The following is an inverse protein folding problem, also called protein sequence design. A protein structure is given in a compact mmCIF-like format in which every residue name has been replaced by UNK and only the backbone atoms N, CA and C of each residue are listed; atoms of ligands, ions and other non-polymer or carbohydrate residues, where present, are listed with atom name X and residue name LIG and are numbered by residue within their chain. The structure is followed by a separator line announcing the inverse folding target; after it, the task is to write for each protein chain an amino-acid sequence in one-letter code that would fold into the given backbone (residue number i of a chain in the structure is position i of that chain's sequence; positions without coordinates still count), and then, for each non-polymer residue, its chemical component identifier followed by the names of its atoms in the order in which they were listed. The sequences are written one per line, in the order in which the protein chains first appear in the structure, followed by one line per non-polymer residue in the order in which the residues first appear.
data_IF_127712238964
#
_entry.id   IF_127712238964
#
_cell.length_a   1.000
_cell.length_b   1.000
_cell.length_c   1.000
_cell.angle_alpha   90.00
_cell.angle_beta   90.00
_cell.angle_gamma   90.00
#
_symmetry.space_group_name_H-M   'P 1'
#
loop_
_entity.id
_entity.type
_entity.pdbx_description
1 polymer ?
#
# COMPACT_ATOMS: atom_id res chain seq x y z
N UNK A 1 -10.04 16.26 3.31
CA UNK A 1 -8.58 15.30 3.82
C UNK A 1 -9.37 13.97 4.04
N UNK A 2 -9.84 13.34 5.09
CA UNK A 2 -10.63 12.31 5.33
C UNK A 2 -10.85 11.34 4.23
N UNK A 3 -12.06 11.42 3.36
CA UNK A 3 -12.65 11.14 2.54
C UNK A 3 -11.58 10.85 1.47
N UNK A 4 -10.59 11.49 1.26
CA UNK A 4 -9.81 11.49 -0.06
C UNK A 4 -8.59 10.53 0.30
N UNK A 5 -8.00 10.60 1.91
CA UNK A 5 -7.58 9.77 2.22
C UNK A 5 -8.03 7.97 2.47
N UNK A 6 -9.12 7.99 2.70
CA UNK A 6 -9.69 6.79 2.88
C UNK A 6 -10.18 6.18 1.41
N UNK A 7 -10.47 6.47 0.48
CA UNK A 7 -10.58 6.35 -1.54
C UNK A 7 -8.87 5.64 -1.57
N UNK A 8 -7.90 6.56 -1.50
CA UNK A 8 -6.40 6.42 -1.71
C UNK A 8 -5.99 4.95 -1.00
N UNK A 9 -6.01 5.22 0.34
CA UNK A 9 -5.65 4.51 0.84
C UNK A 9 -6.55 2.80 0.60
N UNK A 10 -7.67 2.90 0.65
CA UNK A 10 -8.48 1.64 -0.01
C UNK A 10 -7.96 0.95 -0.99
N UNK A 11 -7.87 1.78 -2.12
CA UNK A 11 -7.43 1.54 -3.50
C UNK A 11 -5.82 1.01 -3.69
N UNK A 12 -4.66 1.62 -2.81
CA UNK A 12 -3.66 1.32 -2.65
C UNK A 12 -3.39 0.21 -1.80
N UNK A 13 -4.34 -0.31 -0.74
CA UNK A 13 -4.34 -1.86 0.00
C UNK A 13 -4.75 -2.63 -1.17
N UNK A 14 -5.63 -2.38 -1.82
CA UNK A 14 -6.51 -3.75 -2.54
C UNK A 14 -5.52 -4.15 -3.18
N UNK A 15 -4.13 -3.61 -3.95
CA UNK A 15 -3.26 -3.97 -4.59
C UNK A 15 -2.47 -4.57 -3.93
N UNK A 16 -1.64 -4.00 -2.90
CA UNK A 16 -1.46 -4.95 -2.05
C UNK A 16 -2.00 -6.43 -1.71
N UNK A 17 -2.93 -6.51 -1.36
CA UNK A 17 -4.27 -7.32 -1.14
C UNK A 17 -3.88 -8.49 -2.31
N UNK A 18 -3.79 -8.02 -3.42
CA UNK A 18 -4.22 -8.85 -4.73
C UNK A 18 -2.59 -9.59 -4.88
N UNK A 19 -1.55 -8.63 -4.50
CA UNK A 19 -0.47 -9.12 -4.75
C UNK A 19 0.07 -10.30 -3.48
N UNK A 20 -0.54 -10.18 -2.51
CA UNK A 20 -0.57 -10.99 -1.36
C UNK A 20 -1.19 -12.46 -1.55
N UNK A 21 -2.32 -12.12 -2.49
CA UNK A 21 -3.06 -13.28 -2.50
C UNK A 21 -2.68 -13.91 -3.56
N UNK A 22 -1.22 -14.23 -3.96
CA UNK A 22 -0.66 -15.01 -4.84
C UNK A 22 -0.13 -16.02 -4.68
N UNK A 23 0.52 -15.52 -3.02
CA UNK A 23 1.30 -16.25 -2.70
C UNK A 23 0.96 -17.60 -2.43
N UNK A 24 -0.68 -18.51 -1.72
CA UNK A 24 -0.51 -19.53 -1.67
C UNK A 24 -0.32 -20.43 -3.29
N UNK A 25 -0.33 -19.84 -3.96
CA UNK A 25 -0.39 -20.85 -5.42
C UNK A 25 1.46 -20.42 -5.57
N UNK A 26 1.77 -19.22 -5.52
CA UNK A 26 3.24 -18.99 -6.15
C UNK A 26 4.45 -19.55 -5.55
N UNK A 27 4.36 -18.91 -4.33
CA UNK A 27 5.45 -19.85 -3.44
C UNK A 27 5.46 -20.87 -2.40
N UNK A 28 6.64 -21.76 -2.78
CA UNK A 28 6.35 -23.17 -1.48
C UNK A 28 7.33 -22.68 -0.16
N UNK A 29 7.82 -21.32 0.25
CA UNK A 29 8.53 -20.47 1.31
C UNK A 29 7.11 -20.22 2.40
N UNK A 30 7.30 -21.04 3.40
CA UNK A 30 6.68 -20.89 4.68
C UNK A 30 6.23 -19.06 4.95
N UNK A 31 7.70 -18.64 5.40
CA UNK A 31 7.35 -17.59 5.77
C UNK A 31 7.08 -16.49 4.48
N UNK A 32 7.47 -17.00 3.67
CA UNK A 32 6.63 -15.99 2.36
C UNK A 32 5.14 -15.59 2.48
N UNK A 33 4.84 -17.03 2.15
CA UNK A 33 3.20 -17.78 2.68
C UNK A 33 2.38 -17.14 3.60
N UNK A 34 3.24 -17.17 4.82
CA UNK A 34 2.33 -16.19 6.20
C UNK A 34 2.33 -15.31 5.79
N UNK A 35 3.51 -14.09 5.50
CA UNK A 35 3.99 -13.04 5.84
C UNK A 35 2.87 -11.99 4.54
N UNK A 36 2.41 -13.08 3.39
CA UNK A 36 1.47 -12.74 2.44
C UNK A 36 0.03 -12.81 2.98
N UNK A 37 -0.21 -14.03 3.75
CA UNK A 37 -1.32 -14.02 4.61
C UNK A 37 -2.09 -12.69 6.09
N UNK A 38 -0.43 -12.35 6.23
CA UNK A 38 -0.57 -11.25 7.50
C UNK A 38 -1.04 -10.02 7.09
N UNK A 39 -0.43 -9.72 5.71
CA UNK A 39 -0.41 -8.35 5.42
C UNK A 39 -1.94 -8.57 4.31
N UNK A 40 -2.28 -9.67 3.71
CA UNK A 40 -3.11 -9.48 3.10
C UNK A 40 -4.79 -9.11 4.59
N UNK A 41 -4.86 -9.92 5.54
CA UNK A 41 -6.07 -10.19 6.31
C UNK A 41 -5.82 -8.70 6.89
N UNK A 42 -4.70 -8.12 7.34
CA UNK A 42 -4.70 -6.53 8.05
C UNK A 42 -4.96 -5.24 6.86
N UNK A 43 -4.97 -5.64 5.71
CA UNK A 43 -4.90 -4.69 4.84
C UNK A 43 -6.19 -4.64 4.72
N UNK A 44 -6.73 -5.70 4.34
CA UNK A 44 -8.25 -5.86 3.91
C UNK A 44 -8.85 -5.63 4.91
N UNK A 45 -8.79 -5.76 6.52
CA UNK A 45 -9.42 -5.44 7.16
C UNK A 45 -9.43 -3.64 7.57
N UNK A 46 -8.32 -3.39 6.95
CA UNK A 46 -8.33 -1.50 6.93
C UNK A 46 -9.08 -1.23 5.67
N UNK A 47 -9.19 -1.72 4.76
CA UNK A 47 -10.04 -1.14 3.63
C UNK A 47 -11.29 -1.66 4.01
N UNK A 48 -11.73 -2.37 5.10
CA UNK A 48 -13.28 -2.41 5.39
C UNK A 48 -13.91 -1.23 6.24
N UNK A 49 -12.63 -0.78 7.72
CA UNK A 49 -12.51 0.45 8.25
C UNK A 49 -12.91 1.71 7.32
N UNK A 50 -12.22 1.99 6.38
CA UNK A 50 -11.91 3.04 5.81
C UNK A 50 -13.69 2.93 4.77
N UNK A 51 -14.01 2.17 4.22
CA UNK A 51 -14.89 2.08 2.99
C UNK A 51 -16.41 2.16 3.92
N UNK A 52 -16.55 1.64 5.06
CA UNK A 52 -17.22 1.69 6.49
C UNK A 52 -17.28 3.13 6.55
N UNK A 53 -16.50 3.77 6.73
CA UNK A 53 -16.72 5.26 7.38
C UNK A 53 -17.55 6.42 5.74
N UNK A 54 -16.73 6.02 4.47
CA UNK A 54 -17.14 6.76 3.63
C UNK A 54 -18.74 6.61 3.70
N UNK A 55 -19.16 5.36 3.88
CA UNK A 55 -20.45 5.10 3.52
C UNK A 55 -21.26 5.80 5.01
N UNK A 56 -20.64 6.08 6.42
CA UNK A 56 -21.49 6.45 6.93
C UNK A 56 -20.99 7.98 6.80
N UNK A 57 -20.29 8.72 6.06
CA UNK A 57 -20.66 9.69 5.90
C UNK A 57 -21.15 10.14 4.42
N UNK A 58 -22.00 9.14 3.85
CA UNK A 58 -22.81 9.14 2.53
C UNK A 58 -21.98 9.55 1.29
N UNK A 59 -21.04 9.16 1.37
CA UNK A 59 -19.48 9.40 0.31
C UNK A 59 -19.11 8.04 -0.49
N UNK A 60 -19.19 7.88 -1.90
CA UNK A 60 -18.71 6.92 -2.60
C UNK A 60 -17.79 6.65 -2.32
N UNK A 61 -17.25 5.03 -2.43
CA UNK A 61 -16.02 4.13 -2.28
C UNK A 61 -15.04 4.68 -3.02
N UNK A 62 -15.24 5.22 -4.76
CA UNK A 62 -14.04 6.06 -5.58
C UNK A 62 -15.17 7.40 -5.72
N UNK A 63 -13.71 8.10 -6.96
CA UNK A 63 -13.92 9.52 -7.22
C UNK A 63 -13.44 10.23 -6.18
N UNK A 64 -13.03 11.51 -6.81
CA UNK A 64 -12.38 12.31 -6.37
C UNK A 64 -10.51 12.50 -7.11
N UNK A 65 -10.34 13.34 -7.20
CA UNK A 65 -8.88 13.82 -7.80
C UNK A 65 -7.44 12.97 -7.26
N UNK A 66 -7.25 11.74 -7.52
CA UNK A 66 -5.71 10.78 -6.55
C UNK A 66 -4.75 11.79 -5.72
N UNK A 67 -4.45 11.84 -4.91
CA UNK A 67 -3.33 12.30 -3.51
C UNK A 67 -4.15 13.62 -3.23
N UNK A 68 -5.09 14.63 -4.13
CA UNK A 68 -5.46 15.89 -4.16
C UNK A 68 -5.63 16.36 -2.69
N UNK A 69 -6.25 15.81 -1.37
CA UNK A 69 -6.17 15.68 -0.08
C UNK A 69 -4.77 15.98 0.73
N UNK A 70 -3.37 15.46 -0.41
CA UNK A 70 -1.85 16.03 0.30
C UNK A 70 -1.82 16.79 0.08
N UNK A 71 -1.68 17.60 -1.52
CA UNK A 71 -1.42 18.77 -2.16
C UNK A 71 -1.83 19.81 -1.71
N UNK A 72 -2.80 19.57 -0.44
CA UNK A 72 -3.82 20.98 0.00
C UNK A 72 -2.48 21.49 1.01
N UNK A 73 -1.55 20.78 1.18
CA UNK A 73 -0.72 21.10 2.49
C UNK A 73 0.52 21.87 1.86
N UNK A 74 1.10 21.51 1.29
CA UNK A 74 2.56 22.35 0.44
C UNK A 74 1.61 23.46 -0.67
N UNK A 75 2.26 24.11 0.18
CA UNK A 75 1.91 25.89 -0.55
C UNK A 75 2.53 26.15 -1.30
N UNK A 76 1.87 25.68 -2.74
CA UNK A 76 2.95 26.05 -4.15
C UNK A 76 3.89 25.57 -4.56
N UNK A 77 3.88 24.59 -4.89
CA UNK A 77 5.19 23.40 -5.62
C UNK A 77 4.48 23.22 -6.71
N UNK A 78 4.78 22.88 -7.83
CA UNK A 78 4.07 22.17 -8.96
C UNK A 78 5.22 21.17 -8.92
N UNK A 79 5.13 19.80 -7.74
CA UNK A 79 5.16 19.02 -7.58
C UNK A 79 4.04 18.16 -8.84
N UNK A 80 4.80 17.94 -10.26
CA UNK A 80 4.22 16.85 -10.85
C UNK A 80 4.06 15.30 -10.24
N UNK A 81 3.06 15.52 -9.43
CA UNK A 81 2.51 13.98 -8.79
C UNK A 81 1.86 13.10 -9.65
N UNK A 82 2.39 13.21 -11.36
CA UNK A 82 1.57 12.16 -11.97
C UNK A 82 0.73 11.72 -11.96
N UNK A 83 0.19 12.41 -11.25
CA UNK A 83 -1.53 11.72 -11.03
C UNK A 83 -2.96 11.99 -11.20
N UNK A 84 -3.01 12.42 -12.52
CA UNK A 84 -3.66 13.37 -13.23
C UNK A 84 -4.10 12.19 -14.13
N UNK A 85 -5.53 12.31 -13.74
CA UNK A 85 -6.45 11.13 -14.17
C UNK A 85 -5.27 10.09 -14.51
N UNK A 86 -5.71 9.11 -13.15
CA UNK A 86 -5.88 7.49 -12.81
C UNK A 86 -4.31 7.14 -12.78
N UNK A 87 -3.07 7.99 -12.72
CA UNK A 87 -1.80 7.91 -12.36
C UNK A 87 -1.89 6.93 -10.82
N UNK A 88 -0.96 6.34 -10.92
CA UNK A 88 -0.32 5.20 -10.30
C UNK A 88 0.17 5.91 -8.77
N UNK A 89 -0.57 6.12 -7.62
CA UNK A 89 0.03 6.15 -6.27
C UNK A 89 1.51 5.68 -5.59
N UNK A 90 2.25 6.53 -4.61
CA UNK A 90 3.57 6.32 -4.60
C UNK A 90 3.74 4.60 -4.15
N UNK A 91 4.73 4.04 -4.52
CA UNK A 91 4.63 2.48 -4.06
C UNK A 91 4.38 1.55 -5.39
N UNK A 92 3.07 2.07 -5.67
CA UNK A 92 1.92 1.02 -6.55
C UNK A 92 2.82 0.28 -7.47
N UNK A 93 3.02 -0.87 -7.87
CA UNK A 93 3.42 -1.41 -9.14
C UNK A 93 2.51 -1.21 -10.59
N UNK A 94 2.93 -1.25 -11.46
CA UNK A 94 2.62 -0.93 -12.83
C UNK A 94 1.63 -2.32 -12.91
N UNK A 95 1.22 -2.70 -14.21
CA UNK A 95 0.37 -3.76 -14.51
C UNK A 95 1.25 -4.90 -15.49
N UNK A 96 2.34 -3.80 -15.69
CA UNK A 96 3.25 -5.01 -16.24
C UNK A 96 4.17 -5.66 -15.11
N UNK A 97 4.54 -5.12 -14.13
CA UNK A 97 4.86 -5.82 -13.37
C UNK A 97 4.21 -6.36 -12.23
N UNK A 98 2.80 -6.01 -12.07
CA UNK A 98 2.04 -7.20 -12.02
C UNK A 98 1.60 -8.20 -12.80
N UNK A 99 1.95 -8.50 -13.96
CA UNK A 99 1.80 -9.30 -14.72
C UNK A 99 3.07 -10.44 -14.57
N UNK A 100 4.30 -9.66 -14.54
CA UNK A 100 5.44 -10.63 -14.06
C UNK A 100 5.33 -11.11 -12.90
N UNK A 101 4.47 -10.66 -11.99
CA UNK A 101 4.76 -10.97 -10.60
C UNK A 101 4.10 -12.34 -10.86
N UNK A 102 2.58 -12.48 -11.48
CA UNK A 102 1.45 -13.51 -12.10
C UNK A 102 2.33 -14.85 -12.75
N UNK A 103 3.70 -14.67 -13.34
CA UNK A 103 3.96 -15.29 -14.23
C UNK A 103 5.18 -16.18 -13.32
N UNK A 104 5.78 -15.43 -12.70
CA UNK A 104 6.71 -16.33 -11.37
C UNK A 104 6.14 -17.01 -10.45
N UNK A 105 7.33 -18.22 -10.13
CA UNK A 105 6.49 -19.23 -8.95
C UNK A 105 7.95 -19.62 -8.34
N UNK A 106 8.05 -20.31 -6.71
CA UNK A 106 9.25 -20.76 -6.02
C UNK A 106 9.55 -19.43 -5.38
N UNK A 107 11.04 -19.25 -5.74
CA UNK A 107 11.96 -18.74 -5.00
C UNK A 107 12.19 -16.82 -5.93
N UNK A 108 12.16 -17.18 -7.21
CA UNK A 108 11.69 -16.02 -8.37
C UNK A 108 10.71 -15.35 -8.03
N UNK A 109 8.94 -15.99 -7.44
CA UNK A 109 7.34 -15.18 -7.07
C UNK A 109 8.25 -14.47 -5.70
N UNK A 110 9.16 -14.92 -4.48
CA UNK A 110 9.25 -14.90 -3.13
C UNK A 110 10.16 -13.13 -3.35
N UNK A 111 11.41 -13.65 -4.40
CA UNK A 111 12.03 -12.15 -4.67
C UNK A 111 11.42 -11.14 -4.98
N UNK A 112 10.42 -11.70 -6.14
CA UNK A 112 9.69 -10.12 -6.89
C UNK A 112 8.61 -9.71 -5.76
N UNK A 113 7.72 -10.43 -5.43
CA UNK A 113 6.91 -10.29 -4.11
C UNK A 113 6.91 -9.28 -2.99
N UNK A 114 8.72 -9.64 -2.57
CA UNK A 114 8.87 -8.69 -1.23
C UNK A 114 9.40 -7.73 -2.07
N UNK A 115 10.03 -7.21 -3.11
CA UNK A 115 10.88 -6.34 -4.30
C UNK A 115 9.36 -5.21 -3.94
N UNK A 116 8.28 -5.78 -4.76
CA UNK A 116 7.64 -5.07 -4.87
C UNK A 116 6.28 -4.09 -3.64
N UNK A 117 6.53 -5.36 -3.06
CA UNK A 117 5.58 -5.24 -1.73
C UNK A 117 6.45 -3.85 -0.58
N UNK A 118 7.47 -4.36 -0.11
CA UNK A 118 8.39 -3.08 -0.03
C UNK A 118 8.19 -1.56 -0.42
N UNK A 119 8.39 -1.57 -1.85
CA UNK A 119 8.37 -0.35 -2.27
C UNK A 119 6.76 -0.18 -1.98
N UNK A 120 5.57 -1.03 -2.29
CA UNK A 120 4.64 -0.34 -1.94
C UNK A 120 4.17 0.33 -0.42
N UNK A 121 4.74 -0.33 0.37
CA UNK A 121 4.41 -0.05 1.63
C UNK A 121 5.33 0.79 2.20
N UNK A 122 6.58 1.29 1.63
CA UNK A 122 7.43 2.79 1.45
C UNK A 122 6.63 4.03 1.01
N UNK A 123 5.88 3.55 -0.33
CA UNK A 123 4.69 4.74 -0.79
C UNK A 123 3.67 4.33 0.27
N UNK A 124 3.03 3.88 0.98
CA UNK A 124 1.55 3.83 1.87
C UNK A 124 1.98 4.15 2.77
N UNK A 125 3.53 4.32 3.80
CA UNK A 125 4.16 4.84 4.70
C UNK A 125 3.56 5.90 4.75
N UNK A 126 4.43 7.35 3.85
CA UNK A 126 4.40 8.21 3.61
C UNK A 126 2.47 8.76 3.38
N UNK A 127 1.32 8.03 3.17
CA UNK A 127 0.41 8.53 2.79
C UNK A 127 -0.10 8.16 3.91
N UNK A 128 0.23 7.64 4.84
CA UNK A 128 -0.55 7.34 5.93
C UNK A 128 -0.14 7.79 6.92
N UNK A 129 1.37 8.13 6.96
CA UNK A 129 1.73 9.41 7.89
C UNK A 129 1.40 10.95 7.90
N UNK A 130 1.34 11.49 6.60
CA UNK A 130 0.80 12.41 6.11
C UNK A 130 -0.87 12.68 7.15
N UNK A 131 -1.35 11.24 7.15
CA UNK A 131 -3.04 11.49 7.18
C UNK A 131 -2.84 11.34 8.61
N UNK A 132 -2.40 10.70 9.81
CA UNK A 132 -1.98 10.76 10.76
C UNK A 132 -1.80 11.86 11.44
N UNK A 133 -0.88 13.30 11.08
CA UNK A 133 -0.61 14.42 11.58
C UNK A 133 -1.64 15.28 10.84
N UNK A 134 -2.11 15.27 10.44
CA UNK A 134 -3.67 16.03 9.63
C UNK A 134 -4.87 15.92 9.57
N UNK A 135 -4.97 14.53 10.18
CA UNK A 135 -6.69 13.85 9.81
C UNK A 135 -7.38 14.99 11.21
N UNK A 136 -8.47 15.96 11.04
CA UNK A 136 -9.29 15.83 12.12
C UNK A 136 -10.34 14.89 12.39
N UNK A 137 -10.28 13.83 12.01
CA UNK A 137 -11.23 12.67 12.64
C UNK A 137 -10.13 12.01 13.46
N UNK A 138 -10.34 12.31 14.57
CA UNK A 138 -9.28 11.08 15.75
C UNK A 138 -9.28 9.91 15.26
N UNK A 139 -10.41 8.93 14.49
CA UNK A 139 -10.60 7.45 14.31
C UNK A 139 -9.78 7.42 13.07
N UNK A 140 -9.56 8.60 12.23
CA UNK A 140 -8.67 8.56 11.07
C UNK A 140 -7.36 8.63 11.17
N UNK A 141 -7.41 9.66 12.05
CA UNK A 141 -5.49 9.85 12.83
C UNK A 141 -5.48 8.63 13.28
N UNK A 142 -5.94 7.79 13.75
CA UNK A 142 -5.77 6.83 14.58
C UNK A 142 -5.21 5.28 13.93
N UNK A 143 -6.11 4.74 12.84
CA UNK A 143 -5.87 4.33 11.98
C UNK A 143 -4.72 4.74 10.72
N UNK A 144 -4.32 5.93 10.30
CA UNK A 144 -3.58 6.30 9.74
C UNK A 144 -1.89 5.76 10.72
N UNK A 145 -1.81 6.23 11.41
CA UNK A 145 -0.62 6.11 13.09
C UNK A 145 -0.15 4.49 12.57
N UNK A 146 -1.71 3.88 12.80
CA UNK A 146 -1.42 2.31 13.17
C UNK A 146 -0.86 1.96 11.94
N UNK A 147 -1.29 2.16 10.65
CA UNK A 147 -0.56 1.65 9.69
C UNK A 147 0.62 2.28 9.14
N UNK A 148 0.95 3.63 9.47
CA UNK A 148 2.69 3.51 9.48
C UNK A 148 3.29 2.95 10.51
N UNK A 149 3.02 3.02 11.28
CA UNK A 149 3.60 1.70 12.22
C UNK A 149 3.67 0.44 11.66
N UNK A 150 2.72 -0.34 11.20
CA UNK A 150 2.90 -1.21 11.18
C UNK A 150 3.42 -1.23 9.58
N UNK A 151 3.66 -0.68 8.49
CA UNK A 151 4.44 -1.17 7.38
C UNK A 151 5.50 -0.74 7.58
N UNK A 152 5.99 -0.11 8.52
CA UNK A 152 7.56 0.39 8.82
C UNK A 152 8.37 -0.76 8.98
N UNK A 153 7.58 -1.70 10.48
CA UNK A 153 7.84 -2.78 11.00
C UNK A 153 7.93 -4.07 9.62
N UNK A 154 6.74 -4.12 9.03
CA UNK A 154 6.97 -4.84 7.83
C UNK A 154 7.87 -4.99 6.52
N UNK A 155 8.21 -3.39 6.60
CA UNK A 155 9.36 -3.41 5.12
C UNK A 155 10.78 -3.95 6.42
N UNK A 156 11.04 -3.43 7.68
CA UNK A 156 12.19 -4.20 8.18
C UNK A 156 12.53 -6.07 8.30
N UNK A 157 11.21 -6.35 7.87
CA UNK A 157 11.05 -7.98 8.12
C UNK A 157 11.31 -8.79 6.51
N UNK A 158 10.37 -7.48 5.68
CA UNK A 158 10.54 -8.12 4.13
C UNK A 158 12.44 -7.70 3.91
N UNK A 159 13.18 -6.84 4.31
CA UNK A 159 14.03 -6.51 3.47
C UNK A 159 15.04 -7.40 4.14
N UNK A 160 14.91 -7.83 5.19
CA UNK A 160 15.97 -9.19 5.49
C UNK A 160 15.55 -10.51 4.75
N UNK A 161 14.04 -10.65 4.62
CA UNK A 161 13.28 -12.18 4.40
C UNK A 161 14.32 -12.34 2.76
N UNK A 162 14.00 -10.73 2.14
CA UNK A 162 14.83 -10.60 0.67
C UNK A 162 15.87 -10.72 0.43
N UNK A 163 17.45 -10.23 1.71
CA UNK A 163 18.44 -10.59 1.87
C UNK A 163 18.74 -11.77 1.79
N UNK A 164 18.14 -12.57 2.53
CA UNK A 164 18.20 -14.21 2.74
C UNK A 164 17.67 -15.10 1.32
N UNK A 165 17.65 -13.84 0.43
CA UNK A 165 16.78 -14.67 -1.01
C UNK A 165 17.96 -14.29 -1.84
N UNK A 166 19.08 -13.38 -1.22
CA UNK A 166 19.82 -13.06 -2.47
C UNK A 166 19.26 -11.84 -3.43
N UNK A 167 18.24 -11.40 -2.92
CA UNK A 167 17.50 -10.01 -3.80
C UNK A 167 17.84 -8.88 -3.02
N UNK A 168 18.28 -7.60 -3.57
CA UNK A 168 17.97 -6.20 -3.51
C UNK A 168 16.85 -5.49 -3.73
N UNK A 169 16.65 -4.61 -2.90
CA UNK A 169 15.08 -3.61 -3.00
C UNK A 169 14.79 -3.02 -4.25
N UNK A 170 13.83 -2.80 -4.55
CA UNK A 170 13.45 -1.37 -6.06
C UNK A 170 14.25 -0.34 -5.21
N UNK A 171 14.20 1.26 -5.73
CA UNK A 171 14.48 2.04 -5.65
C UNK A 171 13.27 2.49 -4.64
N UNK A 172 13.03 3.13 -3.92
CA UNK A 172 11.95 3.43 -3.34
C UNK A 172 10.90 4.77 -4.55
N UNK A 173 10.05 4.79 -4.09
CA UNK A 173 8.83 5.66 -4.53
C UNK A 173 9.58 7.28 -5.06
#
# INVERSE_FOLDING_TARGET
MEAGFARDMSRHHLQGVEMANLAPERSTDPEVRQLAFDIAETQQNQVGRMQGWLALWDLPPTGGDTMAWMAAAEGHGEHDTGAADGGLMPGMATEEELAQLRALSGTGFDVEFLRLMIRHHQGGFEMAQYAAEHAGVPAVAGLAGTIAETQAAEVTTMERMLTARGGTPLPAP
#
